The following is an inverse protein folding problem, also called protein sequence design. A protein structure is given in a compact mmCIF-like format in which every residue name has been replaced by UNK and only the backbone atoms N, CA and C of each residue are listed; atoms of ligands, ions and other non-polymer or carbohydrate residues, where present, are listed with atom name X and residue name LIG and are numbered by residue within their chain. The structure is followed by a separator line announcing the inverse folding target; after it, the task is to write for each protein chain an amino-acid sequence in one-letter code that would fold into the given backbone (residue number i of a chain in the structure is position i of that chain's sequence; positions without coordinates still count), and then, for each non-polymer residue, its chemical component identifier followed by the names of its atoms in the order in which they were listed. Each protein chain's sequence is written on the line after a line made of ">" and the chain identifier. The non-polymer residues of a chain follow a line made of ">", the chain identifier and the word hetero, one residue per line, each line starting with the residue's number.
data_IF_319620857675
#
_entry.id   IF_319620857675
#
_cell.length_a   1.000
_cell.length_b   1.000
_cell.length_c   1.000
_cell.angle_alpha   90.00
_cell.angle_beta   90.00
_cell.angle_gamma   90.00
#
_symmetry.space_group_name_H-M   'P 1'
#
loop_
_entity.id
_entity.type
_entity.pdbx_description
1 polymer ?
#
# COMPACT_ATOMS: atom_id res chain seq x y z
N UNK A 1 -8.46 26.65 -2.80
CA UNK A 1 -8.02 25.28 -2.90
C UNK A 1 -7.46 25.09 -3.97
N UNK A 2 -6.15 25.20 -4.31
CA UNK A 2 -5.48 24.76 -5.64
C UNK A 2 -6.39 23.07 -5.68
N UNK A 3 -6.71 22.95 -6.92
CA UNK A 3 -6.92 21.49 -7.48
C UNK A 3 -5.63 20.53 -7.76
N UNK A 4 -5.16 20.28 -6.88
CA UNK A 4 -3.87 19.75 -7.13
C UNK A 4 -4.45 18.46 -8.08
N UNK A 5 -3.73 18.67 -9.58
CA UNK A 5 -4.15 18.08 -10.70
C UNK A 5 -3.15 16.10 -10.48
N UNK A 6 -4.16 15.65 -10.60
CA UNK A 6 -3.48 14.22 -10.31
C UNK A 6 -2.56 14.33 -11.52
N UNK A 7 -1.26 13.55 -11.47
CA UNK A 7 -0.72 13.77 -12.71
C UNK A 7 -0.94 12.69 -13.61
N UNK A 8 -0.97 13.25 -15.08
CA UNK A 8 -0.99 12.56 -16.23
C UNK A 8 -0.84 10.95 -16.14
N UNK A 9 0.34 10.61 -16.08
CA UNK A 9 0.76 9.40 -15.68
C UNK A 9 0.22 8.57 -15.02
N UNK A 10 -0.43 8.97 -13.88
CA UNK A 10 -1.30 7.99 -12.99
C UNK A 10 -2.83 7.92 -13.52
N UNK A 11 -3.58 8.64 -13.98
CA UNK A 11 -4.56 8.97 -14.73
C UNK A 11 -4.63 8.05 -15.70
N UNK A 12 -3.52 7.87 -16.66
CA UNK A 12 -3.30 6.70 -17.64
C UNK A 12 -3.08 5.39 -16.81
N UNK A 13 -1.83 4.91 -15.80
CA UNK A 13 -2.14 4.22 -15.40
C UNK A 13 -3.17 3.01 -15.32
N UNK A 14 -4.28 4.05 -14.48
CA UNK A 14 -5.41 3.48 -13.71
C UNK A 14 -6.57 2.94 -15.15
N UNK A 15 -6.33 4.34 -16.19
CA UNK A 15 -7.47 3.94 -17.15
C UNK A 15 -6.54 2.76 -18.17
N UNK A 16 -5.33 2.54 -18.45
CA UNK A 16 -5.03 1.29 -18.50
C UNK A 16 -5.74 0.10 -17.80
N UNK A 17 -5.59 -0.39 -16.48
CA UNK A 17 -5.99 -1.46 -15.98
C UNK A 17 -7.01 -1.46 -16.01
N UNK A 18 -8.09 -0.55 -15.91
CA UNK A 18 -9.68 -0.14 -15.94
C UNK A 18 -9.72 0.12 -14.69
N UNK A 19 -8.72 0.58 -14.15
CA UNK A 19 -9.00 0.76 -12.28
C UNK A 19 -9.90 1.72 -12.28
N UNK A 20 -10.42 1.36 -10.69
CA UNK A 20 -11.58 2.46 -10.18
C UNK A 20 -11.06 2.38 -8.84
N UNK A 21 -11.73 3.25 -7.99
CA UNK A 21 -11.87 3.49 -6.86
C UNK A 21 -10.90 4.51 -6.21
N UNK A 22 -9.95 5.05 -6.83
CA UNK A 22 -8.59 6.28 -7.05
C UNK A 22 -8.78 6.81 -6.21
N UNK A 23 -7.58 7.22 -4.93
CA UNK A 23 -8.07 7.55 -3.91
C UNK A 23 -5.95 8.18 -3.15
N UNK A 24 -6.22 8.88 -2.92
CA UNK A 24 -4.77 9.02 -2.55
C UNK A 24 -4.68 9.01 -0.98
N UNK A 25 -3.79 7.93 -0.75
CA UNK A 25 -3.55 7.28 0.79
C UNK A 25 -2.96 8.30 1.55
N UNK A 26 -1.73 8.57 1.08
CA UNK A 26 -0.56 9.38 1.72
C UNK A 26 0.55 9.87 1.16
N UNK A 27 0.70 11.20 1.56
CA UNK A 27 1.81 11.75 1.62
C UNK A 27 3.45 11.25 2.63
N UNK A 28 4.27 11.22 2.01
CA UNK A 28 5.03 10.07 3.13
C UNK A 28 6.54 10.37 2.79
N UNK A 29 7.76 11.50 3.99
CA UNK A 29 8.74 11.28 3.66
C UNK A 29 9.38 9.92 3.82
N UNK A 30 10.23 9.32 2.96
CA UNK A 30 10.86 8.21 2.71
C UNK A 30 12.22 7.99 4.05
N UNK A 31 11.95 7.21 4.55
CA UNK A 31 12.56 7.25 6.09
C UNK A 31 14.00 5.96 5.66
N UNK A 32 15.06 6.32 6.39
CA UNK A 32 16.02 5.00 6.05
C UNK A 32 15.91 3.30 6.03
N UNK A 33 14.83 3.67 6.89
CA UNK A 33 14.01 2.05 7.11
C UNK A 33 13.52 1.38 6.15
N UNK A 34 12.77 2.82 5.71
CA UNK A 34 11.95 1.95 4.09
C UNK A 34 13.11 1.77 2.88
N UNK A 35 14.34 2.01 3.07
CA UNK A 35 14.98 1.60 2.07
C UNK A 35 16.06 0.43 2.69
N UNK A 36 15.95 -0.29 3.96
CA UNK A 36 16.96 -0.81 4.46
C UNK A 36 16.79 -2.26 3.97
N UNK A 37 17.88 -2.89 3.58
CA UNK A 37 18.26 -4.28 3.03
C UNK A 37 17.26 -5.10 3.95
N UNK A 38 17.75 -4.85 5.49
CA UNK A 38 17.48 -5.36 6.62
C UNK A 38 15.78 -5.69 6.99
N UNK A 39 15.25 -4.49 6.98
CA UNK A 39 13.88 -4.57 7.52
C UNK A 39 13.35 -4.74 5.93
N UNK A 40 13.45 -4.34 4.73
CA UNK A 40 13.15 -5.11 3.46
C UNK A 40 11.25 -4.75 3.12
N UNK A 41 11.03 -3.63 3.97
CA UNK A 41 9.63 -3.07 4.07
C UNK A 41 9.39 -1.49 3.50
N UNK A 42 8.24 -1.20 3.57
CA UNK A 42 7.87 0.24 3.10
C UNK A 42 6.93 0.53 4.07
N UNK A 43 7.13 1.12 5.47
CA UNK A 43 6.24 1.54 6.14
C UNK A 43 4.73 2.71 6.20
N UNK A 44 3.70 2.53 6.25
CA UNK A 44 2.70 2.97 6.44
C UNK A 44 2.16 3.55 7.90
N UNK A 45 2.02 4.60 7.97
CA UNK A 45 1.43 5.98 9.43
C UNK A 45 0.68 5.10 9.84
N UNK A 46 0.43 4.20 10.98
CA UNK A 46 -1.19 3.95 11.90
C UNK A 46 -2.23 4.96 11.49
N UNK A 47 -2.27 6.14 11.65
CA UNK A 47 -3.30 7.43 11.56
C UNK A 47 -3.75 7.32 10.02
N UNK A 48 -2.95 7.04 8.99
CA UNK A 48 -3.25 7.08 7.45
C UNK A 48 -3.77 5.30 7.19
N UNK A 49 -3.64 4.18 7.51
CA UNK A 49 -3.75 2.96 7.64
C UNK A 49 -5.41 2.75 8.15
N UNK A 50 -5.34 3.80 9.54
CA UNK A 50 -7.09 3.55 9.87
C UNK A 50 -7.92 4.52 9.46
N UNK A 51 -7.86 5.51 8.70
CA UNK A 51 -8.19 6.50 8.08
C UNK A 51 -8.70 5.95 6.74
N UNK A 52 -7.92 6.10 5.95
CA UNK A 52 -7.89 5.70 4.50
C UNK A 52 -7.70 4.29 4.32
N UNK A 53 -6.81 3.43 4.66
CA UNK A 53 -7.14 2.18 4.63
C UNK A 53 -7.67 0.89 4.69
N UNK A 54 -7.93 0.83 5.97
CA UNK A 54 -8.76 0.27 6.61
C UNK A 54 -10.24 0.07 5.97
N UNK A 55 -10.93 2.16 6.10
CA UNK A 55 -12.22 1.39 5.26
C UNK A 55 -11.85 1.40 3.80
N UNK A 56 -10.75 1.21 3.44
CA UNK A 56 -11.10 0.93 1.30
C UNK A 56 -11.07 -0.87 1.40
N UNK A 57 -10.61 -1.21 2.66
CA UNK A 57 -10.17 -2.85 2.58
C UNK A 57 -11.76 -3.06 3.09
N UNK A 58 -11.89 -4.73 2.14
CA UNK A 58 -12.95 -5.46 2.42
C UNK A 58 -12.81 -6.11 3.60
N UNK A 59 -13.55 -6.88 4.63
CA UNK A 59 -13.41 -7.21 5.58
C UNK A 59 -12.63 -8.41 5.92
N UNK A 60 -12.84 -9.53 4.50
CA UNK A 60 -11.86 -10.79 4.13
C UNK A 60 -10.34 -10.05 3.76
N UNK A 61 -10.19 -8.73 3.26
CA UNK A 61 -8.73 -8.40 3.29
C UNK A 61 -8.45 -7.71 4.26
N UNK A 62 -9.02 -7.25 5.10
CA UNK A 62 -8.28 -6.80 7.28
C UNK A 62 -8.07 -8.11 7.28
N UNK A 63 -8.88 -8.79 7.26
CA UNK A 63 -8.34 -10.32 7.56
C UNK A 63 -7.22 -10.93 7.25
N UNK A 64 -6.69 -10.79 6.26
CA UNK A 64 -5.39 -11.59 5.19
C UNK A 64 -4.17 -9.87 5.39
N UNK A 65 -4.55 -9.55 5.77
CA UNK A 65 -3.17 -7.97 6.44
C UNK A 65 -3.05 -8.20 8.05
N UNK A 66 -4.40 -8.25 8.87
CA UNK A 66 -4.02 -8.39 10.28
C UNK A 66 -4.58 -7.30 11.21
N UNK A 67 -5.61 -6.23 10.19
CA UNK A 67 -6.16 -5.09 10.28
C UNK A 67 -7.75 -5.40 11.25
N UNK A 68 -8.27 -6.45 11.45
CA UNK A 68 -9.45 -6.79 11.87
C UNK A 68 -10.07 -5.72 13.15
N UNK A 69 -8.83 -6.17 14.02
CA UNK A 69 -9.58 -5.50 15.40
C UNK A 69 -9.04 -3.87 15.57
N UNK A 70 -8.88 -3.39 14.56
CA UNK A 70 -8.08 -1.64 14.59
C UNK A 70 -9.88 -1.11 14.57
N UNK A 71 -10.79 -1.84 13.81
CA UNK A 71 -12.39 -1.45 13.82
C UNK A 71 -13.37 -1.43 15.47
N UNK A 72 -12.65 -2.41 16.01
CA UNK A 72 -13.19 -2.70 17.82
C UNK A 72 -12.35 -2.23 18.61
N UNK A 73 -12.21 -0.93 18.64
CA UNK A 73 -10.94 -0.36 20.17
C UNK A 73 -12.11 -0.64 21.24
N UNK A 74 -13.40 -0.81 21.42
CA UNK A 74 -13.90 -1.65 22.74
C UNK A 74 -14.10 -2.39 23.49
N UNK A 75 -13.71 -3.29 22.62
CA UNK A 75 -13.89 -4.88 23.40
C UNK A 75 -12.42 -5.87 23.53
N UNK A 76 -12.07 -5.46 24.52
CA UNK A 76 -10.87 -6.08 24.99
C UNK A 76 -11.21 -7.70 25.35
N UNK A 77 -10.48 -8.41 24.26
CA UNK A 77 -10.62 -9.78 23.95
C UNK A 77 -9.30 -10.17 23.27
N UNK A 78 -8.34 -10.93 23.76
CA UNK A 78 -6.79 -11.35 23.12
C UNK A 78 -7.50 -12.63 22.55
N UNK A 79 -7.82 -12.45 20.75
CA UNK A 79 -7.81 -13.44 20.28
C UNK A 79 -6.56 -13.99 20.17
N UNK A 80 -6.28 -15.26 19.62
CA UNK A 80 -4.92 -15.96 19.27
C UNK A 80 -4.57 -15.66 17.98
N UNK A 81 -3.21 -15.09 18.02
CA UNK A 81 -2.59 -14.16 16.81
C UNK A 81 -2.66 -15.26 15.40
N UNK A 82 -3.90 -14.99 14.56
CA UNK A 82 -3.31 -15.70 13.29
C UNK A 82 -1.99 -14.93 12.62
N UNK A 83 -1.41 -15.86 12.42
CA UNK A 83 -0.57 -15.44 11.28
C UNK A 83 -1.28 -15.34 10.01
N UNK A 84 -1.18 -14.26 9.53
CA UNK A 84 -2.09 -13.69 8.42
C UNK A 84 -0.63 -13.44 6.99
N UNK A 85 -1.17 -14.18 6.28
CA UNK A 85 -0.47 -14.45 5.23
C UNK A 85 -0.03 -13.91 4.18
N UNK A 86 -1.14 -11.94 5.03
CA UNK A 86 -0.55 -11.30 3.33
C UNK A 86 -1.76 -10.85 2.71
N UNK A 87 -1.78 -9.87 2.16
CA UNK A 87 -2.79 -9.83 1.16
C UNK A 87 -1.94 -8.84 0.08
N UNK A 88 -1.78 -9.86 -0.94
CA UNK A 88 -0.66 -9.74 -2.05
C UNK A 88 -1.71 -8.20 -2.75
N UNK A 89 -0.48 -7.38 -3.00
CA UNK A 89 -0.37 -6.05 -4.09
C UNK A 89 0.41 -5.92 -5.03
N UNK A 90 -0.16 -4.98 -5.77
CA UNK A 90 0.79 -4.50 -6.94
C UNK A 90 1.23 -3.45 -6.57
N UNK A 91 2.43 -2.54 -7.22
CA UNK A 91 3.08 -1.16 -6.92
C UNK A 91 3.32 -1.02 -8.57
N UNK A 92 2.93 0.76 -8.84
CA UNK A 92 2.97 1.38 -9.93
C UNK A 92 3.99 2.06 -9.32
N UNK A 93 4.53 2.45 -10.05
CA UNK A 93 5.97 3.52 -10.26
C UNK A 93 6.02 4.85 -11.27
N UNK A 94 5.87 4.48 -12.52
CA UNK A 94 5.08 4.62 -13.45
C UNK A 94 4.62 3.79 -14.54
N UNK A 95 3.99 5.17 -15.53
CA UNK A 95 3.03 4.31 -16.59
C UNK A 95 2.82 3.15 -17.01
N UNK A 96 4.47 2.70 -17.33
CA UNK A 96 4.58 0.97 -17.69
C UNK A 96 5.32 0.19 -16.82
N UNK A 97 5.51 0.16 -15.31
CA UNK A 97 6.34 -0.01 -14.11
C UNK A 97 5.62 -0.23 -13.11
N UNK A 98 5.46 -1.46 -12.89
CA UNK A 98 4.82 -2.45 -11.95
C UNK A 98 6.03 -3.10 -11.45
N UNK A 99 5.40 -3.59 -9.76
CA UNK A 99 6.72 -4.61 -9.26
C UNK A 99 4.87 -5.29 -8.52
N UNK A 100 4.74 -6.64 -8.91
CA UNK A 100 3.85 -7.28 -8.39
C UNK A 100 4.87 -8.43 -7.16
N UNK A 101 3.94 -8.80 -6.94
CA UNK A 101 4.04 -10.03 -5.85
C UNK A 101 5.01 -9.43 -4.44
N UNK A 102 4.10 -8.08 -3.80
CA UNK A 102 4.26 -7.73 -2.61
C UNK A 102 3.17 -7.98 -2.02
N UNK A 103 3.17 -7.56 -0.47
CA UNK A 103 2.41 -7.86 1.20
C UNK A 103 2.47 -7.00 1.39
N UNK A 104 0.67 -6.78 1.50
CA UNK A 104 0.51 -5.75 2.25
C UNK A 104 0.09 -6.73 3.44
N UNK A 105 0.70 -6.28 4.80
CA UNK A 105 0.72 -7.07 6.18
C UNK A 105 0.46 -6.04 7.26
N UNK A 106 -0.12 -6.39 8.30
CA UNK A 106 0.05 -5.72 9.43
C UNK A 106 1.23 -6.78 10.37
N UNK A 107 2.13 -5.87 10.99
CA UNK A 107 2.83 -6.30 12.10
C UNK A 107 2.70 -6.29 13.57
N UNK A 108 2.53 -7.01 14.03
CA UNK A 108 1.91 -6.85 15.59
C UNK A 108 3.35 -6.26 16.48
N UNK A 109 2.73 -5.81 17.96
CA UNK A 109 3.57 -5.32 19.01
C UNK A 109 4.56 -3.94 18.68
N UNK A 110 5.59 -4.01 17.69
CA UNK A 110 5.67 -2.68 17.09
C UNK A 110 6.14 -2.12 15.64
N UNK A 111 5.34 -3.18 14.77
CA UNK A 111 6.03 -3.16 13.37
C UNK A 111 5.13 -2.40 12.53
N UNK A 112 3.33 -1.84 12.90
CA UNK A 112 3.06 -1.16 12.08
C UNK A 112 2.55 -1.62 10.50
N UNK A 113 1.88 -1.06 9.76
CA UNK A 113 1.25 -1.59 8.51
C UNK A 113 2.48 -1.69 7.43
N UNK A 114 2.94 -2.73 6.69
CA UNK A 114 4.02 -2.54 5.74
C UNK A 114 3.83 -3.09 4.29
N UNK A 115 4.36 -2.80 3.57
CA UNK A 115 4.23 -3.09 1.95
C UNK A 115 5.49 -3.86 1.67
N UNK A 116 5.45 -4.81 1.61
CA UNK A 116 7.22 -6.14 1.72
C UNK A 116 7.12 -6.85 0.53
N UNK A 117 8.14 -7.78 0.50
CA UNK A 117 8.86 -8.99 -0.43
C UNK A 117 9.16 -8.76 -1.08
N UNK A 118 10.38 -9.95 -1.58
CA UNK A 118 11.58 -10.15 -2.30
C UNK A 118 11.95 -8.86 -3.66
N UNK A 119 10.43 -8.42 -4.13
CA UNK A 119 10.60 -7.42 -5.73
C UNK A 119 10.41 -6.30 -4.77
N UNK A 120 10.11 -6.08 -3.76
CA UNK A 120 10.81 -4.60 -3.19
C UNK A 120 11.90 -3.98 -3.57
N UNK A 121 13.04 -4.40 -3.27
CA UNK A 121 14.61 -4.15 -3.68
C UNK A 121 14.28 -3.75 -5.27
N UNK A 122 13.68 -3.91 -6.34
CA UNK A 122 13.59 -3.94 -7.44
C UNK A 122 12.55 -2.50 -7.87
N UNK A 123 11.50 -2.38 -6.87
CA UNK A 123 10.97 -0.92 -6.55
C UNK A 123 12.02 0.11 -6.38
N UNK A 124 12.74 -0.27 -5.20
CA UNK A 124 13.79 0.78 -4.89
C UNK A 124 14.58 1.10 -5.71
N UNK A 125 15.62 -0.14 -6.82
CA UNK A 125 16.10 0.47 -7.57
C UNK A 125 15.20 1.07 -9.10
N UNK A 126 14.25 0.58 -9.18
CA UNK A 126 13.38 1.15 -10.35
C UNK A 126 13.20 2.91 -10.15
N UNK A 127 12.90 2.91 -8.79
CA UNK A 127 12.08 4.61 -8.51
C UNK A 127 13.66 5.61 -8.37
N UNK A 128 14.52 4.95 -8.08
CA UNK A 128 15.64 5.63 -7.65
C UNK A 128 15.12 6.52 -6.07
N UNK A 129 14.41 6.07 -5.27
CA UNK A 129 14.51 6.53 -4.22
C UNK A 129 15.61 6.88 -3.19
N UNK A 130 15.43 7.97 -2.45
CA UNK A 130 16.43 8.40 -1.57
C UNK A 130 15.92 8.51 -0.14
N UNK A 131 16.75 8.38 0.79
CA UNK A 131 16.22 9.10 2.14
C UNK A 131 15.98 10.53 2.10
N UNK A 132 14.72 11.26 2.58
CA UNK A 132 14.51 12.71 2.42
C UNK A 132 13.97 12.67 1.41
N UNK A 133 13.68 11.50 0.12
CA UNK A 133 12.88 12.10 -0.86
C UNK A 133 10.72 11.70 -0.38
N UNK A 134 10.07 12.95 -0.87
CA UNK A 134 8.76 12.89 -0.77
C UNK A 134 8.12 11.99 -1.13
N UNK A 135 7.28 10.96 -1.30
CA UNK A 135 6.43 10.22 -2.01
C UNK A 135 5.14 10.26 -2.07
N UNK A 136 3.85 10.56 -2.50
CA UNK A 136 2.54 10.69 -3.16
C UNK A 136 2.56 9.20 -2.98
N UNK A 137 1.74 8.38 -2.29
CA UNK A 137 1.20 7.24 -2.47
C UNK A 137 -0.13 7.18 -2.83
N UNK A 138 -0.97 6.92 -3.83
CA UNK A 138 -2.35 6.59 -4.03
C UNK A 138 -2.45 4.93 -4.26
N UNK A 139 -3.98 4.54 -3.68
CA UNK A 139 -4.31 3.31 -3.78
C UNK A 139 -5.77 3.12 -5.25
N UNK A 140 -5.74 1.99 -5.25
CA UNK A 140 -7.05 2.05 -6.86
C UNK A 140 -6.79 0.85 -6.78
N UNK A 141 -8.35 0.32 -7.69
CA UNK A 141 -8.79 -2.05 -7.33
C UNK A 141 -8.55 -1.65 -8.83
N UNK A 142 -8.02 -2.81 -9.34
CA UNK A 142 -8.41 -3.22 -10.60
C UNK A 142 -9.08 -4.66 -10.86
N UNK A 143 -9.58 -4.99 -11.72
CA UNK A 143 -10.55 -5.91 -11.98
C UNK A 143 -9.70 -7.39 -11.73
N UNK A 144 -9.79 -8.50 -11.08
CA UNK A 144 -9.18 -9.88 -11.57
C UNK A 144 -9.91 -10.65 -12.47
N UNK A 145 -9.13 -10.95 -13.71
CA UNK A 145 -10.01 -11.55 -14.87
C UNK A 145 -10.57 -12.93 -14.81
N UNK A 146 -9.48 -13.20 -13.54
CA UNK A 146 -10.20 -14.84 -13.12
C UNK A 146 -10.87 -14.49 -11.74
N UNK A 147 -11.43 -13.97 -11.01
CA UNK A 147 -11.87 -13.68 -9.46
C UNK A 147 -13.16 -12.75 -9.70
N UNK A 148 -13.99 -12.69 -9.14
CA UNK A 148 -15.09 -11.47 -8.18
C UNK A 148 -14.50 -10.91 -7.95
N UNK A 149 -13.28 -10.43 -7.41
CA UNK A 149 -12.59 -9.58 -6.70
C UNK A 149 -11.75 -8.34 -7.19
N UNK A 150 -11.39 -7.48 -6.91
CA UNK A 150 -10.78 -6.30 -7.57
C UNK A 150 -9.25 -6.31 -6.84
N UNK A 151 -8.09 -6.28 -7.28
CA UNK A 151 -7.36 -6.22 -6.83
C UNK A 151 -6.86 -4.85 -6.11
N UNK A 152 -6.00 -5.15 -4.63
CA UNK A 152 -6.05 -3.66 -4.35
C UNK A 152 -4.24 -3.39 -4.83
N UNK A 153 -4.00 -2.19 -5.79
CA UNK A 153 -3.31 -1.53 -6.22
C UNK A 153 -2.47 -0.01 -5.68
N UNK A 154 -1.46 -0.02 -5.57
CA UNK A 154 -0.39 1.58 -5.05
C UNK A 154 0.11 1.96 -6.04
N UNK A 155 0.02 3.12 -6.23
CA UNK A 155 0.71 4.10 -7.39
C UNK A 155 1.36 5.20 -6.70
N UNK A 156 3.13 4.86 -6.33
CA UNK A 156 3.83 5.65 -5.85
C UNK A 156 4.85 6.86 -6.59
N UNK A 157 4.36 8.00 -6.60
CA UNK A 157 4.39 9.45 -7.21
C UNK A 157 5.99 9.95 -6.42
N UNK A 158 6.97 9.47 -7.01
CA UNK A 158 8.31 10.84 -6.24
C UNK A 158 7.60 11.98 -6.60
N UNK A 159 7.39 13.23 -5.69
CA UNK A 159 7.35 14.59 -6.06
C UNK A 159 9.07 14.92 -5.82
N UNK A 160 9.01 16.13 -7.02
CA UNK A 160 10.50 16.63 -7.16
C UNK A 160 10.98 17.71 -6.19
#
# INVERSE_FOLDING_TARGET
>A
MEDEQLPYWVQRVVSINQGVDLENLTVKVIEASDLSRHYNCFTLQEGVVRIHLVPYLTIEERGKVGLIELIDLDCSSSSPRRICGGLKVTVYIRATRKVEDLLLIHLDEDGGTVITGDNLKVLQKASKFREGDTVEIWMFRVPNDNESTKELCFIFVKQD
#
